data_IF_538653899382
#
_entry.id   IF_538653899382
#
_cell.length_a   1.000
_cell.length_b   1.000
_cell.length_c   1.000
_cell.angle_alpha   90.00
_cell.angle_beta   90.00
_cell.angle_gamma   90.00
#
_symmetry.space_group_name_H-M   'P 1'
#
loop_
_entity.id
_entity.type
_entity.pdbx_description
1 polymer ?
#
# COMPACT_ATOMS: atom_id res chain seq x y z
N UNK A 1 40.15 -10.88 30.18
CA UNK A 1 38.90 -12.06 29.19
C UNK A 1 38.43 -10.63 28.40
N UNK A 2 37.92 -9.32 29.18
CA UNK A 2 37.04 -8.37 28.30
C UNK A 2 38.38 -8.05 27.12
N UNK A 3 39.33 -7.89 27.03
CA UNK A 3 40.50 -7.63 26.53
C UNK A 3 40.34 -7.95 25.24
N UNK A 4 40.28 -9.44 25.25
CA UNK A 4 39.90 -10.09 23.75
C UNK A 4 39.10 -10.47 23.56
N UNK A 5 38.46 -10.30 23.83
CA UNK A 5 36.84 -10.21 23.45
C UNK A 5 36.05 -8.67 22.53
N UNK A 6 37.05 -7.73 22.64
CA UNK A 6 36.90 -6.60 22.19
C UNK A 6 37.61 -6.80 20.80
N UNK A 7 39.13 -7.31 21.03
CA UNK A 7 39.70 -7.48 20.18
C UNK A 7 38.86 -8.25 18.85
N UNK A 8 38.31 -9.09 19.41
CA UNK A 8 37.50 -10.25 18.24
C UNK A 8 36.62 -9.73 17.59
N UNK A 9 35.72 -8.61 18.51
CA UNK A 9 34.61 -8.01 17.76
C UNK A 9 35.46 -6.83 17.18
N UNK A 10 36.03 -6.20 16.97
CA UNK A 10 36.64 -5.38 16.29
C UNK A 10 37.48 -6.18 14.91
N UNK A 11 38.11 -7.33 15.18
CA UNK A 11 38.15 -8.33 13.91
C UNK A 11 36.81 -8.59 13.51
N UNK A 12 35.96 -9.37 13.47
CA UNK A 12 34.22 -9.11 12.95
C UNK A 12 33.95 -8.32 12.23
N UNK A 13 33.99 -7.03 13.25
CA UNK A 13 33.37 -5.81 12.42
C UNK A 13 34.37 -5.41 11.19
N UNK A 14 35.61 -5.65 10.98
CA UNK A 14 36.45 -5.75 9.70
C UNK A 14 36.16 -6.57 8.45
N UNK A 15 35.27 -7.52 8.64
CA UNK A 15 34.87 -8.65 7.78
C UNK A 15 33.32 -8.21 6.96
N UNK A 16 32.86 -6.94 7.51
CA UNK A 16 31.91 -6.71 7.13
C UNK A 16 32.33 -5.93 5.52
N UNK A 17 31.24 -6.04 4.79
CA UNK A 17 31.17 -5.45 3.27
C UNK A 17 31.66 -3.98 3.20
N UNK A 18 32.54 -3.62 2.40
CA UNK A 18 33.76 -2.23 2.24
C UNK A 18 32.07 -1.50 1.62
N UNK A 19 31.48 -1.12 1.73
CA UNK A 19 30.22 -0.63 1.05
C UNK A 19 29.48 -0.01 2.60
N UNK A 20 29.21 -0.97 3.33
CA UNK A 20 28.85 -1.48 4.84
C UNK A 20 29.58 -0.28 5.84
N UNK A 21 30.37 -0.99 5.93
CA UNK A 21 31.83 0.42 6.40
C UNK A 21 32.23 1.40 5.99
N UNK A 22 32.14 1.51 5.01
CA UNK A 22 31.71 2.95 4.28
C UNK A 22 30.74 3.56 4.95
N UNK A 23 29.47 3.30 4.98
CA UNK A 23 28.55 3.68 5.22
C UNK A 23 28.12 4.11 7.03
N UNK A 24 28.74 3.31 7.59
CA UNK A 24 28.91 3.56 9.26
C UNK A 24 30.15 4.07 9.40
N UNK A 25 30.95 4.35 8.68
CA UNK A 25 32.51 5.45 8.77
C UNK A 25 31.14 6.84 8.51
N UNK A 26 30.63 7.07 7.78
CA UNK A 26 29.99 8.29 7.55
C UNK A 26 28.78 8.68 8.57
N UNK A 27 27.60 7.75 9.17
CA UNK A 27 27.28 7.21 9.36
C UNK A 27 26.70 6.34 10.81
N UNK A 28 27.37 6.65 11.74
CA UNK A 28 27.62 5.55 13.14
C UNK A 28 25.97 5.64 13.44
N UNK A 29 26.20 3.75 14.37
CA UNK A 29 24.51 3.98 14.69
C UNK A 29 24.37 4.72 15.69
N UNK A 30 22.91 5.03 16.21
CA UNK A 30 22.65 6.10 16.95
C UNK A 30 23.02 7.43 16.74
N UNK A 31 23.36 7.94 15.69
CA UNK A 31 23.60 9.44 15.40
C UNK A 31 22.36 9.64 14.06
N UNK A 32 21.80 8.77 13.57
CA UNK A 32 21.17 9.23 12.49
C UNK A 32 19.12 8.40 13.07
N UNK A 33 19.03 8.77 13.71
CA UNK A 33 17.68 8.35 14.84
C UNK A 33 16.17 9.50 14.22
N UNK A 34 17.00 10.36 14.29
CA UNK A 34 15.96 11.83 13.93
C UNK A 34 15.99 11.75 12.18
N UNK A 35 14.88 12.30 11.84
CA UNK A 35 14.31 12.26 10.60
C UNK A 35 14.87 13.43 9.86
N UNK A 36 15.71 14.53 10.39
CA UNK A 36 16.65 15.53 9.60
C UNK A 36 18.11 14.94 9.60
N UNK A 37 18.61 13.92 10.46
CA UNK A 37 20.24 13.82 10.21
C UNK A 37 20.10 12.45 9.79
N UNK A 38 18.42 11.62 9.45
CA UNK A 38 18.94 10.39 8.95
C UNK A 38 19.06 10.39 7.13
N UNK A 39 20.17 9.96 6.66
CA UNK A 39 19.99 9.62 5.27
C UNK A 39 19.78 9.57 4.50
N UNK A 40 18.59 8.81 5.03
CA UNK A 40 17.61 7.97 4.54
C UNK A 40 15.83 8.39 4.09
N UNK A 41 15.88 9.67 4.42
CA UNK A 41 14.62 10.55 4.58
C UNK A 41 14.85 11.71 3.94
N UNK A 42 13.96 12.17 3.12
CA UNK A 42 13.86 13.50 3.07
C UNK A 42 13.83 14.76 3.66
N UNK A 43 14.57 15.56 3.43
CA UNK A 43 14.67 17.28 4.06
C UNK A 43 14.15 18.07 3.75
N UNK A 44 13.64 18.83 4.59
CA UNK A 44 13.25 20.43 3.81
C UNK A 44 14.34 21.28 3.94
N UNK A 45 14.26 22.14 3.08
CA UNK A 45 15.87 23.23 3.02
C UNK A 45 15.01 24.18 3.68
N UNK A 46 15.60 24.81 4.97
CA UNK A 46 14.74 26.04 5.79
C UNK A 46 14.68 27.42 4.78
N UNK A 47 15.97 27.46 3.86
CA UNK A 47 16.04 28.62 3.28
C UNK A 47 15.08 28.66 2.51
N UNK A 48 14.58 27.49 1.05
CA UNK A 48 13.91 27.62 0.49
C UNK A 48 12.51 26.79 0.18
N UNK A 49 12.24 26.27 1.85
CA UNK A 49 11.04 25.49 2.05
C UNK A 49 11.19 24.57 1.00
N UNK A 50 12.12 24.12 0.18
CA UNK A 50 11.63 22.83 -0.76
C UNK A 50 12.56 21.50 -0.34
N UNK A 51 11.59 20.28 -0.52
CA UNK A 51 11.74 19.20 -0.17
C UNK A 51 13.37 18.82 -1.53
N UNK A 52 14.04 18.30 -0.02
CA UNK A 52 15.17 17.72 -0.87
C UNK A 52 15.33 16.29 -1.06
N UNK A 53 15.86 15.71 -1.92
CA UNK A 53 15.89 13.96 -2.01
C UNK A 53 16.92 13.41 -0.98
N UNK A 54 16.03 12.91 -0.59
CA UNK A 54 17.12 11.62 0.75
C UNK A 54 18.45 11.32 -0.01
N UNK A 55 19.64 11.10 0.70
CA UNK A 55 21.55 11.30 -0.02
C UNK A 55 21.24 9.33 -0.28
N UNK A 56 20.66 8.86 0.15
CA UNK A 56 20.62 7.82 -0.67
C UNK A 56 19.14 6.89 -1.21
N UNK A 57 18.69 7.21 -2.35
CA UNK A 57 17.65 6.49 -3.14
C UNK A 57 17.09 5.31 -2.35
N UNK A 58 15.80 5.36 -2.22
CA UNK A 58 14.83 4.02 -2.16
C UNK A 58 15.43 2.94 -2.54
N UNK A 59 16.14 2.68 -3.81
CA UNK A 59 16.90 1.57 -4.13
C UNK A 59 18.30 1.61 -4.04
N UNK A 60 19.01 2.31 -3.35
CA UNK A 60 20.17 1.98 -2.69
C UNK A 60 19.89 2.23 -1.12
N UNK A 61 19.00 2.23 -0.88
CA UNK A 61 18.65 1.91 0.92
C UNK A 61 18.02 -0.23 0.96
N UNK A 62 17.29 -0.14 0.10
CA UNK A 62 17.23 -1.37 -0.16
C UNK A 62 18.41 -2.10 0.00
N UNK A 63 19.38 -2.23 -0.68
CA UNK A 63 20.84 -2.40 -1.17
C UNK A 63 21.71 -2.87 -0.47
N UNK A 64 21.80 -1.06 0.77
CA UNK A 64 22.15 -1.26 2.49
C UNK A 64 21.31 -2.40 3.25
N UNK A 65 20.00 -2.41 3.23
CA UNK A 65 19.45 -2.89 4.24
C UNK A 65 19.26 -4.85 3.57
N UNK A 66 19.82 -5.06 2.24
CA UNK A 66 20.09 -6.40 2.15
C UNK A 66 21.41 -6.82 2.42
N UNK A 67 22.15 -5.67 2.28
CA UNK A 67 23.86 -6.79 2.87
C UNK A 67 23.71 -6.35 4.33
N UNK A 68 23.09 -5.44 4.91
CA UNK A 68 22.63 -5.15 6.51
C UNK A 68 22.01 -6.67 7.10
N UNK A 69 21.30 -7.03 6.77
CA UNK A 69 20.31 -8.18 6.86
C UNK A 69 21.47 -9.81 6.36
N UNK A 70 22.53 -9.33 5.46
CA UNK A 70 22.83 -11.27 5.28
C UNK A 70 24.32 -10.37 6.70
N UNK A 71 24.53 -9.66 7.02
CA UNK A 71 25.80 -9.84 7.86
C UNK A 71 25.46 -9.09 9.64
N UNK A 72 24.02 -9.51 9.55
CA UNK A 72 23.03 -9.36 10.82
C UNK A 72 23.04 -8.19 11.70
N UNK A 73 23.53 -7.14 10.67
CA UNK A 73 23.88 -5.52 11.16
C UNK A 73 22.58 -4.53 10.85
N UNK A 74 21.52 -5.49 10.84
CA UNK A 74 20.43 -4.60 10.25
C UNK A 74 19.75 -3.72 11.32
N UNK A 75 19.66 -3.62 12.55
CA UNK A 75 19.18 -2.78 13.67
C UNK A 75 20.25 -1.71 13.58
N UNK A 76 21.45 -2.02 13.43
CA UNK A 76 22.13 -0.77 13.67
C UNK A 76 21.89 0.81 12.15
N UNK A 77 21.17 0.63 11.42
CA UNK A 77 21.29 1.07 10.65
C UNK A 77 20.13 1.75 10.94
N UNK A 78 19.50 3.49 10.18
CA UNK A 78 18.51 4.32 10.61
C UNK A 78 17.59 3.71 10.01
N UNK A 79 16.09 4.04 10.66
CA UNK A 79 14.79 3.62 10.09
C UNK A 79 14.69 4.07 8.96
N UNK A 80 14.41 3.21 7.97
CA UNK A 80 13.95 2.81 7.12
C UNK A 80 12.77 2.15 6.74
N UNK A 81 11.77 2.42 5.18
CA UNK A 81 10.90 1.71 4.75
C UNK A 81 11.66 0.64 3.71
N UNK A 82 12.40 0.83 4.12
CA UNK A 82 13.08 -1.15 3.35
C UNK A 82 13.53 -1.78 4.57
N UNK A 83 13.52 -1.53 5.51
CA UNK A 83 14.00 -2.88 6.59
C UNK A 83 12.96 -3.54 7.12
N UNK A 84 13.14 -4.39 7.64
CA UNK A 84 12.80 -5.78 7.46
C UNK A 84 11.49 -5.90 8.48
N UNK A 85 11.59 -5.21 9.58
CA UNK A 85 10.22 -4.80 10.25
C UNK A 85 9.61 -3.74 9.83
N UNK A 86 10.01 -2.62 9.07
CA UNK A 86 8.93 -1.74 8.34
C UNK A 86 8.38 -2.34 7.06
N UNK A 87 8.89 -3.22 6.53
CA UNK A 87 8.27 -4.39 5.44
C UNK A 87 6.94 -5.40 6.37
N UNK A 88 7.08 -5.86 7.24
CA UNK A 88 6.39 -6.44 7.82
C UNK A 88 5.19 -5.75 8.11
N UNK A 89 5.39 -5.06 8.99
CA UNK A 89 4.07 -3.83 9.42
C UNK A 89 3.32 -3.32 8.70
N UNK A 90 4.23 -2.71 7.48
CA UNK A 90 3.38 -2.58 6.18
C UNK A 90 2.20 -3.79 5.54
N UNK A 91 3.21 -4.80 5.42
CA UNK A 91 2.08 -6.26 4.77
C UNK A 91 1.34 -6.40 6.03
N UNK A 92 1.52 -6.47 7.27
CA UNK A 92 0.03 -6.49 8.04
C UNK A 92 -0.67 -5.57 7.43
N UNK A 93 -0.44 -4.16 7.22
CA UNK A 93 -1.24 -3.10 7.15
C UNK A 93 -1.88 -3.31 5.73
N UNK A 94 -1.52 -3.38 4.87
CA UNK A 94 -1.84 -4.22 3.61
C UNK A 94 -3.11 -5.17 3.76
N UNK A 95 -2.73 -6.34 4.63
CA UNK A 95 -3.62 -7.44 4.69
C UNK A 95 -5.07 -6.89 5.53
N UNK A 96 -4.66 -5.67 6.79
CA UNK A 96 -6.19 -5.60 6.90
C UNK A 96 -6.90 -4.25 6.01
N UNK A 97 -6.54 -3.75 4.76
CA UNK A 97 -6.80 -3.20 3.85
C UNK A 97 -7.80 -3.68 2.52
N UNK A 98 -6.93 -5.26 2.50
CA UNK A 98 -7.27 -6.26 1.39
C UNK A 98 -8.72 -6.86 1.63
N UNK A 99 -8.66 -6.53 3.31
CA UNK A 99 -10.33 -7.74 3.92
C UNK A 99 -11.61 -6.51 3.56
N UNK A 100 -11.25 -5.17 3.21
CA UNK A 100 -12.71 -4.41 2.49
C UNK A 100 -13.32 -5.31 1.87
N UNK A 101 -15.04 -5.04 2.32
CA UNK A 101 -15.70 -5.22 0.62
C UNK A 101 -15.80 -4.85 -0.70
N UNK A 102 -15.48 -5.92 -1.41
CA UNK A 102 -15.75 -5.57 -2.87
C UNK A 102 -16.75 -4.83 -3.52
N UNK A 103 -16.63 -3.39 -4.19
CA UNK A 103 -17.50 -3.11 -4.83
C UNK A 103 -18.80 -3.72 -5.99
N UNK A 104 -18.65 -4.80 -6.23
CA UNK A 104 -18.63 -5.71 -6.75
C UNK A 104 -18.80 -5.01 -8.55
N UNK A 105 -19.33 -5.71 -9.68
CA UNK A 105 -19.49 -5.68 -10.94
C UNK A 105 -20.99 -4.82 -11.12
N UNK A 106 -21.18 -4.08 -12.29
CA UNK A 106 -22.46 -3.19 -12.46
C UNK A 106 -23.55 -3.73 -12.78
N UNK A 107 -23.61 -5.33 -13.26
CA UNK A 107 -25.07 -6.01 -13.15
C UNK A 107 -25.02 -7.03 -11.67
N UNK A 108 -24.19 -7.39 -10.84
CA UNK A 108 -24.46 -7.91 -9.66
C UNK A 108 -25.05 -6.69 -9.02
N UNK A 109 -24.59 -5.30 -8.76
CA UNK A 109 -25.19 -4.52 -8.44
C UNK A 109 -26.41 -4.04 -8.62
N UNK A 110 -27.09 -4.63 -9.74
CA UNK A 110 -28.19 -4.01 -10.24
C UNK A 110 -29.23 -5.39 -10.26
N UNK A 111 -28.62 -6.23 -9.83
CA UNK A 111 -28.76 -7.38 -10.69
C UNK A 111 -30.85 -7.85 -9.96
N UNK A 112 -30.61 -7.19 -8.46
CA UNK A 112 -32.15 -7.17 -7.50
C UNK A 112 -32.94 -6.23 -8.22
N UNK A 113 -32.48 -5.16 -8.82
CA UNK A 113 -33.36 -4.45 -9.33
C UNK A 113 -33.92 -4.51 -10.36
N UNK A 114 -33.20 -5.18 -11.45
CA UNK A 114 -33.59 -5.71 -12.31
C UNK A 114 -34.44 -6.52 -12.24
N UNK A 115 -34.12 -7.81 -11.60
CA UNK A 115 -35.08 -8.63 -11.07
C UNK A 115 -36.10 -8.27 -11.01
N UNK A 116 -36.49 -7.55 -9.69
CA UNK A 116 -37.83 -7.20 -9.14
C UNK A 116 -38.82 -6.41 -10.33
N UNK A 117 -37.78 -5.24 -11.02
CA UNK A 117 -38.47 -4.86 -12.05
C UNK A 117 -39.66 -5.48 -13.18
N UNK A 118 -39.03 -6.59 -12.99
CA UNK A 118 -39.69 -8.05 -14.21
C UNK A 118 -40.77 -8.80 -13.86
N UNK A 119 -40.46 -8.73 -12.63
CA UNK A 119 -41.48 -9.73 -11.47
C UNK A 119 -42.79 -8.66 -11.12
N UNK A 120 -42.39 -6.92 -10.86
CA UNK A 120 -43.55 -6.28 -10.98
C UNK A 120 -44.28 -6.26 -12.23
N UNK A 121 -43.75 -6.05 -13.49
CA UNK A 121 -44.33 -5.92 -14.92
C UNK A 121 -44.98 -7.80 -15.31
N UNK A 122 -44.83 -8.35 -15.04
CA UNK A 122 -45.45 -9.21 -14.96
C UNK A 122 -46.46 -9.80 -13.84
N UNK A 123 -46.17 -9.04 -13.11
CA UNK A 123 -47.75 -9.41 -11.83
C UNK A 123 -49.17 -8.07 -12.67
N UNK A 124 -48.48 -7.07 -12.97
CA UNK A 124 -49.58 -6.21 -13.79
C UNK A 124 -49.59 -6.41 -15.19
N UNK A 125 -49.46 -7.48 -15.51
CA UNK A 125 -49.42 -7.98 -17.40
C UNK A 125 -50.75 -8.09 -17.43
N UNK A 126 -51.38 -9.15 -16.85
CA UNK A 126 -52.73 -9.45 -16.85
C UNK A 126 -53.81 -8.00 -16.84
N UNK A 127 -53.61 -7.53 -16.19
CA UNK A 127 -54.42 -6.26 -16.15
C UNK A 127 -54.22 -4.98 -17.09
N UNK A 128 -52.94 -4.55 -17.42
CA UNK A 128 -52.18 -4.36 -18.88
C UNK A 128 -53.21 -4.62 -19.99
N UNK A 129 -52.97 -6.09 -19.98
CA UNK A 129 -53.54 -7.30 -21.26
C UNK A 129 -55.00 -6.52 -21.66
N UNK A 130 -56.37 -6.66 -20.64
CA UNK A 130 -57.20 -6.60 -20.17
C UNK A 130 -57.58 -5.43 -20.60
N UNK A 131 -56.88 -3.93 -20.11
CA UNK A 131 -57.20 -3.08 -20.23
C UNK A 131 -56.96 -2.42 -21.91
N UNK A 132 -56.30 -3.16 -22.13
CA UNK A 132 -55.56 -2.94 -23.75
C UNK A 132 -56.53 -3.53 -24.64
N UNK A 133 -56.72 -4.86 -24.15
CA UNK A 133 -58.38 -5.49 -25.19
C UNK A 133 -59.15 -4.37 -24.84
N UNK A 134 -59.74 -4.16 -23.91
CA UNK A 134 -61.11 -2.89 -23.79
C UNK A 134 -60.90 -1.93 -24.34
N UNK A 135 -60.09 -1.29 -24.69
CA UNK A 135 -60.12 -0.06 -25.67
C UNK A 135 -59.48 -0.25 -26.71
N UNK A 136 -59.70 -1.43 -27.07
CA UNK A 136 -59.49 -1.70 -28.47
C UNK A 136 -58.45 -2.09 -29.63
N UNK A 137 -57.47 -2.86 -28.61
CA UNK A 137 -55.92 -3.35 -29.58
C UNK A 137 -55.59 -2.45 -29.81
N UNK A 138 -55.10 -1.07 -29.11
CA UNK A 138 -54.08 -0.39 -29.91
C UNK A 138 -55.24 1.45 -30.06
N UNK A 139 -56.35 1.15 -31.04
CA UNK A 139 -57.02 2.18 -31.18
C UNK A 139 -57.12 3.41 -30.27
N UNK A 140 -57.33 3.07 -29.03
CA UNK A 140 -57.39 4.26 -28.10
C UNK A 140 -55.95 4.43 -27.20
N UNK A 141 -55.20 3.22 -27.71
CA UNK A 141 -54.07 3.34 -26.52
C UNK A 141 -53.00 4.63 -26.54
N UNK A 142 -52.52 5.39 -25.48
CA UNK A 142 -51.54 6.46 -25.74
C UNK A 142 -50.53 6.07 -24.78
N UNK A 143 -50.76 4.95 -23.75
CA UNK A 143 -49.48 4.35 -23.30
C UNK A 143 -48.52 4.00 -23.72
N UNK A 144 -48.06 4.50 -24.70
CA UNK A 144 -46.77 3.72 -25.26
C UNK A 144 -45.62 3.89 -24.86
N UNK A 145 -44.37 2.65 -25.01
CA UNK A 145 -43.45 2.77 -24.25
C UNK A 145 -42.51 3.95 -25.07
N UNK A 146 -41.60 4.44 -24.34
CA UNK A 146 -40.81 5.50 -25.03
C UNK A 146 -39.68 4.91 -25.19
#
# INVERSE_FOLDING_TARGET
>A
MASTASSSYVALAKTLHPRLLRFFRRWPPGTADTPKLNPFTSTVNPATGKWQDPIFSLRRQADICKLARKFGVEQLLPPTPKSSMSREQRALEVKKVTAKKVKGQIWERTLMEKVNKRKKAMLEMPALIKEWKLKGHGRGWKDWPK
#
